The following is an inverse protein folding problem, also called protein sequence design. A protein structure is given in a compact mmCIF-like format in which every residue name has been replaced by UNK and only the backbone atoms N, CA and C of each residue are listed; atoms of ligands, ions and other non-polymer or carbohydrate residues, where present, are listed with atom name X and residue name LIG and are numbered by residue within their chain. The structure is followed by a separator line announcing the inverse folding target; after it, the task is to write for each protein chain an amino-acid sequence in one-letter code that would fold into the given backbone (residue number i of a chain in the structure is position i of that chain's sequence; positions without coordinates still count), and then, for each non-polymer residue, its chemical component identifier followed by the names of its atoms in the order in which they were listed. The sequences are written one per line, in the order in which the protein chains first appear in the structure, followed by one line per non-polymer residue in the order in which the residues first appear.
data_IF_975710369225
#
_entry.id   IF_975710369225
#
_cell.length_a   1.000
_cell.length_b   1.000
_cell.length_c   1.000
_cell.angle_alpha   90.00
_cell.angle_beta   90.00
_cell.angle_gamma   90.00
#
_symmetry.space_group_name_H-M   'P 1'
#
loop_
_entity.id
_entity.type
_entity.pdbx_description
1 polymer ?
#
# COMPACT_ATOMS: atom_id res chain seq x y z
N UNK A 1 3.39 -26.53 -12.97
CA UNK A 1 2.47 -25.14 -11.93
C UNK A 1 3.54 -24.53 -11.59
N UNK A 2 3.60 -23.26 -11.27
CA UNK A 2 4.50 -22.43 -10.25
C UNK A 2 2.72 -22.14 -9.73
N UNK A 3 3.15 -22.18 -8.00
CA UNK A 3 2.56 -22.13 -7.50
C UNK A 3 2.95 -20.02 -7.33
N UNK A 4 1.47 -19.54 -8.12
CA UNK A 4 1.87 -18.48 -7.89
C UNK A 4 1.86 -17.64 -6.33
N UNK A 5 3.29 -17.28 -5.93
CA UNK A 5 3.24 -17.20 -4.13
C UNK A 5 2.86 -16.01 -4.46
N UNK A 6 1.43 -15.48 -3.68
CA UNK A 6 1.24 -13.93 -3.28
C UNK A 6 1.70 -13.83 -2.11
N UNK A 7 2.01 -12.31 -2.68
CA UNK A 7 2.13 -11.01 -1.70
C UNK A 7 1.99 -11.01 0.02
N UNK A 8 0.78 -11.42 -0.30
CA UNK A 8 -0.39 -11.49 1.21
C UNK A 8 -1.60 -11.82 0.74
N UNK A 9 -2.04 -12.74 2.02
CA UNK A 9 -3.49 -13.28 2.17
C UNK A 9 -3.94 -12.55 3.02
N UNK A 10 -5.36 -13.25 3.45
CA UNK A 10 -6.30 -12.47 4.82
C UNK A 10 -5.93 -13.04 5.73
N UNK A 11 -4.49 -13.89 6.06
CA UNK A 11 -4.18 -14.28 7.04
C UNK A 11 -2.57 -13.59 7.28
N UNK A 12 -2.13 -12.99 6.32
CA UNK A 12 -0.69 -12.60 6.72
C UNK A 12 -0.43 -11.03 6.43
N UNK A 13 -1.41 -10.78 5.76
CA UNK A 13 -1.45 -8.89 5.07
C UNK A 13 -0.47 -8.09 6.74
N UNK A 14 -0.98 -7.78 7.76
CA UNK A 14 -0.34 -7.54 9.27
C UNK A 14 0.97 -7.80 9.34
N UNK A 15 2.01 -8.41 8.87
CA UNK A 15 2.71 -9.03 8.37
C UNK A 15 4.03 -8.58 7.78
N UNK A 16 3.00 -8.29 6.81
CA UNK A 16 3.80 -7.65 5.32
C UNK A 16 4.57 -6.84 5.74
N UNK A 17 6.18 -6.69 5.65
CA UNK A 17 7.34 -5.76 6.02
C UNK A 17 6.47 -4.58 4.96
N UNK A 18 6.85 -3.58 6.28
CA UNK A 18 6.68 -2.16 5.56
C UNK A 18 7.39 -1.36 6.49
N UNK A 19 7.54 0.17 5.65
CA UNK A 19 8.40 1.55 6.60
C UNK A 19 6.97 1.81 7.70
N UNK A 20 7.59 2.11 8.84
CA UNK A 20 6.94 2.58 10.12
C UNK A 20 7.91 4.08 10.50
N UNK A 21 7.15 4.83 10.71
CA UNK A 21 7.47 6.26 11.52
C UNK A 21 8.57 7.19 11.07
N UNK A 22 8.93 6.66 9.58
CA UNK A 22 10.00 7.46 8.90
C UNK A 22 9.51 7.47 7.50
N UNK A 23 10.43 8.41 6.84
CA UNK A 23 10.21 8.52 5.22
C UNK A 23 10.78 7.19 4.67
N UNK A 24 10.74 6.59 3.56
CA UNK A 24 11.10 5.27 2.89
C UNK A 24 12.32 6.20 2.40
N UNK A 25 13.65 5.14 2.00
CA UNK A 25 14.59 5.50 1.52
C UNK A 25 15.02 4.10 0.18
N UNK A 26 15.54 4.82 -0.73
CA UNK A 26 15.70 3.40 -1.63
C UNK A 26 15.99 2.42 -1.32
N UNK A 27 16.98 1.96 -0.42
CA UNK A 27 16.98 0.25 0.52
C UNK A 27 15.32 -0.29 1.02
N UNK A 28 14.76 0.69 1.16
CA UNK A 28 13.28 0.07 1.42
C UNK A 28 12.52 -0.35 0.46
N UNK A 29 13.14 0.19 -1.05
CA UNK A 29 12.02 0.18 -2.07
C UNK A 29 12.43 -1.04 -2.39
N UNK A 30 14.33 -1.35 -2.33
CA UNK A 30 14.82 -2.22 -3.27
C UNK A 30 14.77 -3.59 -2.03
N UNK A 31 14.02 -3.72 -1.24
CA UNK A 31 13.80 -4.84 -0.42
C UNK A 31 11.98 -5.24 -0.24
N UNK A 32 11.62 -4.27 -0.89
CA UNK A 32 9.90 -4.51 -1.13
C UNK A 32 9.17 -3.77 0.34
N UNK A 33 9.65 -3.13 0.89
CA UNK A 33 9.25 -2.42 2.24
C UNK A 33 8.24 -0.91 2.32
N UNK A 34 8.47 -0.66 1.39
CA UNK A 34 8.08 0.45 0.74
C UNK A 34 7.93 0.76 -1.31
N UNK A 35 7.10 1.66 -1.74
CA UNK A 35 7.27 1.44 -3.21
C UNK A 35 7.89 2.73 -3.87
N UNK A 36 8.09 3.89 -3.45
CA UNK A 36 8.80 4.70 -3.56
C UNK A 36 9.73 5.72 -2.28
N UNK A 37 10.98 5.94 -2.75
CA UNK A 37 11.84 6.39 -1.59
C UNK A 37 11.44 8.31 -2.22
N UNK A 38 11.98 9.30 -1.08
CA UNK A 38 12.05 11.01 -1.27
C UNK A 38 12.55 11.14 -0.67
N UNK A 39 13.91 11.58 -1.43
CA UNK A 39 14.64 12.22 -1.19
C UNK A 39 14.93 13.71 -0.06
N UNK A 40 15.58 13.71 0.67
CA UNK A 40 15.59 15.19 1.33
C UNK A 40 14.45 15.36 2.48
N UNK A 41 13.57 14.33 2.48
CA UNK A 41 12.52 14.96 3.78
C UNK A 41 12.79 14.25 4.93
N UNK A 42 12.18 14.79 6.09
CA UNK A 42 12.00 14.35 7.36
C UNK A 42 11.10 13.65 7.99
N UNK A 43 11.13 13.06 9.14
CA UNK A 43 9.86 12.66 9.77
C UNK A 43 8.60 13.34 9.87
N UNK A 44 8.68 14.45 9.56
CA UNK A 44 7.16 15.38 9.43
C UNK A 44 6.79 14.84 8.07
N UNK A 45 7.26 14.76 7.44
CA UNK A 45 6.18 14.26 6.07
C UNK A 45 5.62 12.76 5.97
N UNK A 46 5.96 11.63 7.07
CA UNK A 46 5.11 10.51 7.56
C UNK A 46 3.98 10.56 7.78
N UNK A 47 3.02 10.13 6.61
CA UNK A 47 1.60 10.57 7.71
C UNK A 47 1.20 9.54 8.76
N UNK A 48 -0.11 10.17 9.59
CA UNK A 48 0.01 9.41 10.87
C UNK A 48 -0.85 8.41 11.07
N UNK A 49 -0.11 7.09 9.80
CA UNK A 49 -1.12 6.06 10.03
C UNK A 49 -0.18 4.86 10.44
N UNK A 50 -0.50 3.61 10.82
CA UNK A 50 0.30 2.39 10.94
C UNK A 50 0.17 1.08 9.95
N UNK A 51 1.28 1.60 9.12
CA UNK A 51 1.31 0.69 8.11
C UNK A 51 2.01 -0.87 8.84
N UNK A 52 1.24 -2.05 7.54
CA UNK A 52 0.45 -2.44 7.01
C UNK A 52 -0.67 -1.78 6.94
N UNK A 53 -1.91 -1.70 5.91
CA UNK A 53 -2.84 -1.57 6.19
C UNK A 53 -4.21 -1.75 4.95
N UNK A 54 -4.95 -2.74 5.48
CA UNK A 54 -5.94 -3.01 4.09
C UNK A 54 -6.07 -1.80 3.16
N UNK A 55 -6.52 -1.93 1.68
CA UNK A 55 -6.97 -0.42 0.98
C UNK A 55 -7.31 -1.16 0.01
N UNK A 56 -9.11 -0.47 -0.60
CA UNK A 56 -9.33 -0.61 -1.59
C UNK A 56 -8.63 0.33 -3.02
N UNK A 57 -7.77 0.20 -3.68
CA UNK A 57 -7.58 1.37 -4.85
C UNK A 57 -8.66 1.32 -6.22
N UNK A 58 -9.17 3.07 -5.98
CA UNK A 58 -9.96 2.93 -7.85
C UNK A 58 -8.89 3.33 -8.47
N UNK A 59 -8.73 2.47 -9.76
CA UNK A 59 -7.84 2.87 -11.09
C UNK A 59 -8.46 3.47 -11.57
N UNK A 60 -8.10 4.53 -12.84
CA UNK A 60 -8.79 5.35 -13.58
C UNK A 60 -9.37 5.05 -14.32
N UNK A 61 -9.49 3.75 -14.61
CA UNK A 61 -11.08 3.11 -15.38
C UNK A 61 -11.45 2.79 -14.85
N UNK A 62 -11.83 3.15 -13.02
CA UNK A 62 -13.37 2.73 -12.60
C UNK A 62 -12.56 1.39 -11.91
N UNK A 63 -12.22 0.86 -12.50
CA UNK A 63 -11.38 -0.75 -11.67
C UNK A 63 -11.34 -1.10 -10.33
N UNK A 64 -12.23 -1.15 -9.22
CA UNK A 64 -11.41 -1.37 -7.91
C UNK A 64 -10.84 -2.71 -7.60
N UNK A 65 -9.81 -2.62 -6.77
CA UNK A 65 -8.61 -3.79 -6.20
C UNK A 65 -7.87 -3.61 -5.02
N UNK A 66 -8.17 -4.84 -4.24
CA UNK A 66 -7.68 -4.83 -3.54
C UNK A 66 -5.98 -4.77 -3.21
N UNK A 67 -5.51 -3.99 -2.31
CA UNK A 67 -4.22 -3.52 -1.97
C UNK A 67 -4.33 -3.20 -0.54
N UNK A 68 -2.85 -3.77 0.13
CA UNK A 68 -2.26 -3.15 1.34
C UNK A 68 -1.00 -1.76 0.90
N UNK A 69 -1.63 -0.89 1.88
CA UNK A 69 -0.82 0.37 2.17
C UNK A 69 0.81 -0.35 2.88
N UNK A 70 1.95 0.04 2.54
CA UNK A 70 3.53 -0.19 3.25
C UNK A 70 3.87 0.99 3.18
N UNK A 71 3.04 2.52 2.37
CA UNK A 71 3.57 3.47 2.81
C UNK A 71 2.83 4.63 3.24
N UNK A 72 2.92 5.72 3.89
CA UNK A 72 1.95 6.58 3.74
C UNK A 72 3.08 8.47 3.74
N UNK A 73 2.64 8.85 3.29
CA UNK A 73 3.52 10.07 3.71
C UNK A 73 2.30 11.15 2.69
N UNK A 74 2.69 12.53 3.56
CA UNK A 74 2.18 14.00 3.58
C UNK A 74 2.42 13.85 1.53
N UNK A 75 1.62 14.39 0.99
CA UNK A 75 1.61 15.22 -0.53
C UNK A 75 2.50 16.46 -0.60
N UNK A 76 3.42 16.82 -0.96
CA UNK A 76 4.48 17.82 -1.20
C UNK A 76 3.81 18.70 -0.81
N UNK A 77 2.77 19.59 -1.44
CA UNK A 77 1.52 20.30 -1.04
C UNK A 77 0.72 20.62 0.11
N UNK A 78 0.90 19.18 0.95
CA UNK A 78 0.39 18.74 2.32
C UNK A 78 -1.22 19.07 2.56
N UNK A 79 -1.48 18.58 1.32
CA UNK A 79 -2.92 18.73 0.90
C UNK A 79 -3.65 17.61 1.42
N UNK A 80 -2.93 16.51 1.34
CA UNK A 80 -3.59 14.92 1.48
C UNK A 80 -2.01 14.10 1.46
N UNK A 81 -2.48 12.75 1.03
CA UNK A 81 -1.54 12.00 1.35
C UNK A 81 -1.45 11.27 -0.03
N UNK A 82 0.19 10.43 -0.06
CA UNK A 82 0.69 9.57 -1.41
C UNK A 82 0.79 8.18 -0.17
N UNK A 83 0.16 7.39 -1.19
CA UNK A 83 0.37 5.54 -0.63
C UNK A 83 1.18 4.87 -1.20
N UNK A 84 2.16 4.32 -0.82
CA UNK A 84 2.83 3.48 -1.22
C UNK A 84 1.84 2.10 -1.15
N UNK A 85 1.15 1.31 -2.41
CA UNK A 85 0.36 -0.08 -2.19
C UNK A 85 1.06 -1.00 -3.38
N UNK A 86 0.76 -2.55 -2.45
CA UNK A 86 1.09 -3.29 -3.13
C UNK A 86 -0.50 -4.74 -2.95
N UNK A 87 -0.68 -5.13 -4.78
CA UNK A 87 -1.49 -6.27 -4.62
C UNK A 87 -1.17 -7.39 -4.62
N UNK A 88 -1.85 -8.10 -4.66
CA UNK A 88 -1.69 -9.34 -4.03
C UNK A 88 -0.85 -10.43 -5.16
N UNK A 89 -0.59 -9.91 -6.30
CA UNK A 89 0.78 -10.26 -7.16
C UNK A 89 1.98 -9.37 -6.74
N UNK A 90 2.07 -8.86 -5.92
CA UNK A 90 3.27 -7.80 -5.81
C UNK A 90 3.43 -6.78 -6.91
N UNK A 91 2.27 -6.57 -7.23
CA UNK A 91 2.24 -5.02 -8.32
C UNK A 91 2.21 -3.93 -7.59
N UNK A 92 3.37 -2.95 -7.86
CA UNK A 92 3.40 -1.73 -6.84
C UNK A 92 2.42 -0.88 -7.86
N UNK A 93 1.62 -0.01 -6.24
CA UNK A 93 0.67 1.64 -7.01
C UNK A 93 1.15 2.21 -6.18
N UNK A 94 1.69 3.81 -6.44
CA UNK A 94 2.10 4.70 -5.94
C UNK A 94 0.10 5.56 -6.16
N UNK A 95 -0.54 5.66 -5.04
CA UNK A 95 -2.05 6.11 -5.16
C UNK A 95 -2.47 7.63 -3.81
N UNK A 96 -3.29 8.41 -4.27
CA UNK A 96 -3.34 9.38 -3.52
C UNK A 96 -5.23 8.89 -2.62
N UNK A 97 -5.24 9.69 -1.69
CA UNK A 97 -6.38 9.59 -0.75
C UNK A 97 -7.63 9.89 -1.87
N UNK A 98 -7.99 10.79 -2.92
CA UNK A 98 -8.97 10.59 -3.33
C UNK A 98 -9.09 9.44 -4.37
N UNK A 99 -8.20 8.41 -4.13
CA UNK A 99 -7.91 7.12 -5.16
C UNK A 99 -7.96 5.71 -3.87
N UNK A 100 -7.85 5.95 -3.07
CA UNK A 100 -7.63 4.90 -1.99
C UNK A 100 -8.65 5.31 -1.03
N UNK A 101 -9.54 4.38 -0.55
CA UNK A 101 -10.02 3.60 0.57
C UNK A 101 -9.50 2.95 1.92
N UNK A 102 -8.76 3.45 2.80
CA UNK A 102 -7.93 3.02 3.46
C UNK A 102 -8.84 2.29 4.90
N UNK A 103 -8.97 1.35 4.81
CA UNK A 103 -10.02 0.25 5.81
C UNK A 103 -8.70 0.05 6.88
N UNK A 104 -9.20 -0.24 8.62
CA UNK A 104 -8.88 -0.58 9.64
C UNK A 104 -8.56 -2.17 9.98
N UNK A 105 -9.53 -2.70 8.88
CA UNK A 105 -9.39 -3.83 9.15
C UNK A 105 -9.93 -4.44 7.78
N UNK A 106 -9.29 -5.61 7.10
CA UNK A 106 -10.21 -6.50 6.29
C UNK A 106 -11.49 -6.32 5.90
N UNK A 107 -12.26 -5.83 5.04
CA UNK A 107 -13.77 -5.61 4.83
C UNK A 107 -14.21 -6.99 3.79
N UNK A 108 -15.74 -7.56 3.34
CA UNK A 108 -16.07 -8.39 2.73
C UNK A 108 -15.73 -7.90 1.21
N UNK A 109 -15.71 -6.81 0.77
CA UNK A 109 -15.35 -6.24 -0.58
C UNK A 109 -14.23 -6.12 -0.94
N UNK A 110 -13.08 -6.15 0.16
CA UNK A 110 -11.41 -6.23 0.36
C UNK A 110 -11.36 -8.04 0.23
N UNK A 111 -11.60 -8.32 0.72
CA UNK A 111 -12.07 -10.43 0.62
C UNK A 111 -11.86 -10.58 -0.82
N UNK A 112 -13.52 -10.02 -1.03
CA UNK A 112 -13.52 -10.71 -2.71
C UNK A 112 -13.06 -10.10 -3.75
N UNK A 113 -12.23 -8.91 -3.32
CA UNK A 113 -11.59 -8.65 -4.78
C UNK A 113 -10.05 -9.15 -4.60
N UNK A 114 -9.73 -10.42 -3.29
CA UNK A 114 -8.90 -10.92 -3.41
C UNK A 114 -8.83 -12.34 -3.99
N UNK A 115 -10.24 -12.91 -4.15
CA UNK A 115 -10.31 -14.00 -4.46
C UNK A 115 -10.50 -14.36 -6.25
N UNK A 116 -10.65 -12.93 -6.76
CA UNK A 116 -10.85 -12.87 -8.21
C UNK A 116 -10.01 -12.55 -9.34
N UNK A 117 -8.51 -12.73 -8.80
CA UNK A 117 -7.30 -12.56 -9.67
C UNK A 117 -7.03 -14.00 -9.57
N UNK A 118 -7.95 -14.62 -10.73
CA UNK A 118 -7.18 -16.13 -10.62
C UNK A 118 -7.01 -16.08 -12.62
#
# INVERSE_FOLDING_TARGET
MIAMMLEFTLDNWEHHPCVKGRPAVERDVRENRAIFATAGTGAHAVAPVDCPLPAVLTRANGDRISVIILQAQWSADRKGYVFGAVDQSGKPYVATSSETLILKQPTPEWTANLETSK
#
